data_IF_550578210985
#
_entry.id   IF_550578210985
#
_cell.length_a   1.000
_cell.length_b   1.000
_cell.length_c   1.000
_cell.angle_alpha   90.00
_cell.angle_beta   90.00
_cell.angle_gamma   90.00
#
_symmetry.space_group_name_H-M   'P 1'
#
loop_
_entity.id
_entity.type
_entity.pdbx_description
1 polymer ?
#
# COMPACT_ATOMS: atom_id res chain seq x y z
N UNK A 1 -4.30 -9.23 1.89
CA UNK A 1 -5.22 -9.95 1.55
C UNK A 1 -4.67 -11.37 0.77
N UNK A 2 -4.11 -10.81 -0.30
CA UNK A 2 -4.16 -11.63 -1.44
C UNK A 2 -2.39 -12.34 -0.96
N UNK A 3 -1.50 -12.42 -0.10
CA UNK A 3 -0.48 -13.04 0.42
C UNK A 3 -1.39 -13.76 1.45
N UNK A 4 -2.16 -13.72 2.00
CA UNK A 4 -2.88 -14.14 3.13
C UNK A 4 -3.66 -15.49 2.32
N UNK A 5 -4.45 -15.14 1.21
CA UNK A 5 -5.26 -15.88 0.54
C UNK A 5 -4.25 -17.24 0.33
N UNK A 6 -3.21 -16.91 -0.25
CA UNK A 6 -2.17 -17.62 -1.23
C UNK A 6 -1.24 -18.69 0.17
N UNK A 7 -1.92 -18.55 1.50
CA UNK A 7 -1.02 -18.87 2.73
C UNK A 7 0.50 -18.94 2.50
N UNK A 8 0.99 -20.02 3.37
CA UNK A 8 2.66 -20.10 2.82
C UNK A 8 2.98 -19.56 1.58
N UNK A 9 2.38 -20.44 0.90
CA UNK A 9 3.17 -20.16 -0.81
C UNK A 9 3.17 -19.02 -1.06
N UNK A 10 2.22 -17.67 -0.30
CA UNK A 10 2.32 -16.13 -0.52
C UNK A 10 3.44 -15.26 0.22
N UNK A 11 4.29 -16.33 0.56
CA UNK A 11 5.47 -15.83 1.47
C UNK A 11 6.61 -15.98 0.56
N UNK A 12 6.56 -16.85 -0.28
CA UNK A 12 7.40 -17.49 -1.11
C UNK A 12 7.69 -16.84 -2.46
N UNK A 13 8.93 -16.38 -2.82
CA UNK A 13 9.50 -15.99 -3.89
C UNK A 13 8.86 -16.18 -5.12
N UNK A 14 8.48 -17.64 -5.14
CA UNK A 14 7.80 -18.62 -6.41
C UNK A 14 6.33 -17.62 -6.90
N UNK A 15 5.50 -17.50 -5.91
CA UNK A 15 4.62 -16.61 -6.41
C UNK A 15 4.69 -14.83 -6.29
N UNK A 16 4.45 -14.14 -7.39
CA UNK A 16 4.56 -12.99 -7.14
C UNK A 16 3.78 -11.82 -6.48
N UNK A 17 2.83 -12.67 -5.49
CA UNK A 17 1.93 -11.97 -4.29
C UNK A 17 2.87 -11.36 -3.03
N UNK A 18 3.97 -11.52 -3.22
CA UNK A 18 4.96 -11.20 -1.80
C UNK A 18 5.29 -9.81 -2.29
N UNK A 19 5.52 -9.76 -3.79
CA UNK A 19 5.94 -8.48 -4.59
C UNK A 19 5.37 -7.28 -4.93
N UNK A 20 3.89 -7.91 -5.18
CA UNK A 20 2.91 -7.01 -4.92
C UNK A 20 2.92 -6.17 -3.85
N UNK A 21 2.87 -7.21 -2.69
CA UNK A 21 2.45 -6.61 -1.12
C UNK A 21 4.04 -5.46 -0.76
N UNK A 22 4.77 -5.49 -1.08
CA UNK A 22 6.09 -4.50 -0.88
C UNK A 22 5.87 -3.97 -2.06
N UNK A 23 6.02 -3.37 -3.24
CA UNK A 23 5.57 -2.33 -4.24
C UNK A 23 4.26 -1.83 -3.83
N UNK A 24 3.03 -2.22 -3.32
CA UNK A 24 2.13 -1.50 -2.73
C UNK A 24 2.41 -0.65 -1.12
N UNK A 25 3.44 -0.81 -0.78
CA UNK A 25 4.07 0.15 0.23
C UNK A 25 4.40 1.39 -0.35
N UNK A 26 5.17 1.20 -1.15
CA UNK A 26 5.69 2.70 -1.73
C UNK A 26 4.78 3.82 -2.01
N UNK A 27 3.63 3.01 -2.69
CA UNK A 27 2.25 3.91 -3.16
C UNK A 27 1.75 4.79 -2.05
N UNK A 28 2.27 4.33 -0.72
CA UNK A 28 1.44 5.61 0.15
C UNK A 28 2.73 6.24 1.10
N UNK A 29 3.85 6.31 0.49
CA UNK A 29 5.13 7.28 1.07
C UNK A 29 5.27 8.03 -0.33
N UNK A 30 5.29 8.19 -1.69
CA UNK A 30 5.85 8.31 -2.99
C UNK A 30 4.83 9.42 -2.78
N UNK A 31 4.99 10.39 -3.99
CA UNK A 31 4.28 11.70 -4.29
C UNK A 31 3.07 11.80 -3.64
N UNK A 32 3.92 11.86 -2.08
CA UNK A 32 3.45 12.45 -0.75
C UNK A 32 2.67 11.06 0.15
N UNK A 33 3.12 11.51 1.60
CA UNK A 33 2.23 10.40 2.17
C UNK A 33 1.16 10.08 2.97
N UNK A 34 0.09 9.43 2.96
CA UNK A 34 -1.29 9.35 2.73
C UNK A 34 -1.66 10.47 4.10
N UNK A 35 -0.54 10.84 4.82
CA UNK A 35 -1.17 11.93 6.01
C UNK A 35 -0.86 13.42 5.14
N UNK A 36 -0.02 13.20 4.52
CA UNK A 36 -0.22 14.79 3.59
C UNK A 36 -1.22 15.07 2.58
N UNK A 37 -1.59 14.02 2.39
CA UNK A 37 -2.93 13.33 1.27
C UNK A 37 -4.38 13.96 2.30
N UNK A 38 -4.24 13.41 3.43
CA UNK A 38 -5.33 13.38 4.55
C UNK A 38 -5.22 14.96 4.86
N UNK A 39 -4.17 15.54 5.22
CA UNK A 39 -4.02 17.21 5.28
C UNK A 39 -4.67 17.99 4.14
N UNK A 40 -4.31 17.61 3.21
CA UNK A 40 -4.66 18.53 1.60
C UNK A 40 -5.91 18.61 1.68
N UNK A 41 -6.88 17.33 1.60
CA UNK A 41 -8.08 16.72 1.86
C UNK A 41 -9.14 18.34 2.33
N UNK A 42 -8.33 17.81 3.97
CA UNK A 42 -9.14 17.84 5.23
C UNK A 42 -8.76 19.55 4.97
N UNK A 43 -7.86 20.54 4.48
CA UNK A 43 -8.03 22.03 4.14
C UNK A 43 -8.93 22.45 2.84
N UNK A 44 -9.07 21.43 2.11
CA UNK A 44 -9.93 21.29 1.22
C UNK A 44 -11.10 21.15 1.70
N UNK A 45 -12.16 20.61 2.37
CA UNK A 45 -13.04 20.50 3.04
C UNK A 45 -13.18 21.48 3.70
N UNK A 46 -12.58 21.79 4.32
CA UNK A 46 -12.83 23.00 5.44
C UNK A 46 -12.85 24.76 4.90
N UNK A 47 -12.67 24.80 3.66
CA UNK A 47 -12.79 26.05 2.75
C UNK A 47 -14.31 25.90 2.23
#
# INVERSE_FOLDING_TARGET
DAVQVFGGYGFTREYPVERFMRDAKITQIYEGTSQVQQMVISNSLLR
#
